data_IF_570320322873
#
_entry.id   IF_570320322873
#
_cell.length_a   1.000
_cell.length_b   1.000
_cell.length_c   1.000
_cell.angle_alpha   90.00
_cell.angle_beta   90.00
_cell.angle_gamma   90.00
#
_symmetry.space_group_name_H-M   'P 1'
#
loop_
_entity.id
_entity.type
_entity.pdbx_description
1 polymer ?
#
# COMPACT_ATOMS: atom_id res chain seq x y z
N UNK A 1 -8.81 -31.36 21.84
CA UNK A 1 -8.99 -30.58 21.66
C UNK A 1 -8.77 -29.82 21.34
N UNK A 2 -9.08 -29.37 21.50
CA UNK A 2 -9.06 -28.68 20.58
C UNK A 2 -8.89 -27.81 20.63
N UNK A 3 -8.17 -27.49 20.99
CA UNK A 3 -7.79 -26.71 20.90
C UNK A 3 -7.24 -26.10 20.15
N UNK A 4 -7.19 -26.52 19.68
CA UNK A 4 -6.34 -25.83 19.92
C UNK A 4 -6.27 -25.59 19.27
N UNK A 5 -6.44 -26.03 18.70
CA UNK A 5 -6.19 -25.00 17.64
C UNK A 5 -6.10 -24.51 17.35
N UNK A 6 -6.42 -23.72 17.72
CA UNK A 6 -5.89 -22.77 17.11
C UNK A 6 -5.36 -22.74 17.21
N UNK A 7 -4.64 -22.56 16.90
CA UNK A 7 -3.86 -22.03 16.86
C UNK A 7 -3.00 -22.12 15.93
N UNK A 8 -3.37 -22.06 15.18
CA UNK A 8 -2.85 -21.61 14.37
C UNK A 8 -2.74 -21.23 13.72
N UNK A 9 -3.03 -20.18 13.43
CA UNK A 9 -2.38 -19.06 12.88
C UNK A 9 -1.24 -19.12 12.87
N UNK A 10 -1.29 -18.28 12.56
CA UNK A 10 -0.25 -17.38 12.39
C UNK A 10 -0.31 -17.02 13.16
N UNK A 11 -0.45 -16.45 13.23
CA UNK A 11 -0.05 -15.86 13.82
C UNK A 11 -0.20 -15.83 14.93
N UNK A 12 0.56 -16.02 15.82
CA UNK A 12 -0.01 -16.26 16.65
C UNK A 12 -0.73 -14.75 17.45
N UNK A 13 -1.58 -14.70 17.45
CA UNK A 13 -2.49 -13.53 17.52
C UNK A 13 -2.31 -13.35 19.34
N UNK A 14 -2.36 -12.00 19.80
CA UNK A 14 -2.49 -11.86 20.96
C UNK A 14 -4.23 -11.84 21.13
N UNK A 15 -4.42 -12.52 22.71
CA UNK A 15 -5.69 -12.29 23.12
C UNK A 15 -6.58 -11.26 22.89
N UNK A 16 -8.06 -11.56 22.53
CA UNK A 16 -8.73 -10.40 22.21
C UNK A 16 -8.40 -9.54 23.20
N UNK A 17 -8.64 -9.38 24.47
CA UNK A 17 -8.64 -8.03 25.74
C UNK A 17 -7.55 -7.71 25.59
N UNK A 18 -6.15 -8.01 25.13
CA UNK A 18 -4.92 -7.46 24.49
C UNK A 18 -4.74 -6.28 23.36
N UNK A 19 -5.38 -7.07 22.49
CA UNK A 19 -5.90 -6.62 21.26
C UNK A 19 -6.93 -4.87 21.50
N UNK A 20 -7.45 -5.43 22.37
CA UNK A 20 -8.59 -4.18 22.03
C UNK A 20 -7.80 -3.29 23.13
N UNK A 21 -7.02 -3.75 24.10
CA UNK A 21 -6.38 -2.65 25.03
C UNK A 21 -5.83 -1.77 24.59
N UNK A 22 -4.91 -2.42 23.65
CA UNK A 22 -3.93 -1.54 23.10
C UNK A 22 -4.61 -0.64 21.89
N UNK A 23 -5.47 -1.30 20.98
CA UNK A 23 -6.00 -0.37 20.18
C UNK A 23 -6.69 1.20 21.05
N UNK A 24 -7.54 0.80 22.07
CA UNK A 24 -7.90 2.24 23.20
C UNK A 24 -6.96 3.03 23.13
N UNK A 25 -5.16 2.43 23.59
CA UNK A 25 -4.28 2.95 24.17
C UNK A 25 -3.88 4.14 22.76
N UNK A 26 -4.00 3.51 21.92
CA UNK A 26 -3.30 3.73 20.44
C UNK A 26 -4.37 5.07 19.91
N UNK A 27 -5.36 4.77 20.37
CA UNK A 27 -6.55 6.18 20.30
C UNK A 27 -6.47 7.03 20.90
N UNK A 28 -6.09 6.98 21.82
CA UNK A 28 -5.90 8.02 23.30
C UNK A 28 -4.66 8.75 22.50
N UNK A 29 -3.46 7.93 22.29
CA UNK A 29 -2.12 8.75 22.68
C UNK A 29 -2.22 9.22 20.80
N UNK A 30 -2.96 8.96 20.30
CA UNK A 30 -2.52 9.87 18.94
C UNK A 30 -3.03 11.22 18.69
N UNK A 31 -4.16 11.26 19.93
CA UNK A 31 -4.77 12.67 19.82
C UNK A 31 -5.89 12.89 19.25
N UNK A 32 -6.00 14.47 18.61
CA UNK A 32 -6.96 14.66 17.91
C UNK A 32 -6.31 14.39 16.09
N UNK A 33 -7.13 14.21 15.34
CA UNK A 33 -6.55 13.65 13.93
C UNK A 33 -6.22 15.09 13.28
N UNK A 34 -4.99 14.73 12.47
CA UNK A 34 -4.37 15.99 11.78
C UNK A 34 -4.90 16.15 11.08
N UNK A 35 -4.99 17.32 10.35
CA UNK A 35 -5.66 17.56 9.03
C UNK A 35 -4.71 17.61 7.71
N UNK A 36 -3.23 17.49 8.69
CA UNK A 36 -2.24 17.76 7.21
C UNK A 36 -2.13 16.35 6.15
N UNK A 37 -2.46 15.04 7.09
CA UNK A 37 -2.77 13.29 6.24
C UNK A 37 -3.73 13.69 5.93
N UNK A 38 -3.87 12.36 4.77
CA UNK A 38 -5.14 11.72 4.34
C UNK A 38 -5.54 11.36 5.56
N UNK A 39 -6.95 10.83 5.59
CA UNK A 39 -7.89 9.49 6.20
C UNK A 39 -6.99 8.04 5.67
N UNK A 40 -7.17 7.27 7.14
CA UNK A 40 -6.01 6.24 6.77
C UNK A 40 -7.28 5.52 6.41
N UNK A 41 -7.03 5.17 4.81
CA UNK A 41 -7.57 4.13 3.99
C UNK A 41 -7.42 3.26 2.70
N UNK A 42 -8.05 2.51 1.98
CA UNK A 42 -7.43 1.86 1.23
C UNK A 42 -6.65 2.87 0.16
N UNK A 43 -7.71 3.90 -0.05
CA UNK A 43 -7.42 4.34 -1.25
C UNK A 43 -5.90 5.14 -1.06
N UNK A 44 -5.67 5.56 0.23
CA UNK A 44 -4.66 6.45 0.62
C UNK A 44 -3.24 5.32 0.65
N UNK A 45 -3.74 4.27 0.98
CA UNK A 45 -2.36 3.50 0.86
C UNK A 45 -1.58 3.01 -0.80
N UNK A 46 -3.16 2.38 -1.17
CA UNK A 46 -2.68 2.13 -3.01
C UNK A 46 -2.04 3.67 -3.68
N UNK A 47 -2.30 5.08 -2.99
CA UNK A 47 -2.03 6.03 -3.57
C UNK A 47 -0.37 5.88 -3.20
N UNK A 48 -0.31 6.39 -2.42
CA UNK A 48 1.07 6.15 -1.34
C UNK A 48 2.15 5.16 -2.14
N UNK A 49 1.75 3.86 -2.40
CA UNK A 49 2.50 2.71 -3.08
C UNK A 49 2.86 3.45 -4.89
N UNK A 50 1.99 4.28 -4.88
CA UNK A 50 1.65 4.72 -6.52
C UNK A 50 2.62 5.56 -6.64
N UNK A 51 2.26 6.50 -5.67
CA UNK A 51 3.13 7.69 -5.95
C UNK A 51 4.86 6.84 -5.72
N UNK A 52 5.08 6.26 -5.12
CA UNK A 52 6.42 5.52 -4.08
C UNK A 52 6.67 5.04 -5.49
N UNK A 53 5.98 4.40 -6.44
CA UNK A 53 6.59 3.64 -7.64
C UNK A 53 6.63 4.44 -8.86
N UNK A 54 6.19 5.99 -8.83
CA UNK A 54 6.49 6.77 -10.05
C UNK A 54 7.41 7.33 -9.63
N UNK A 55 7.96 7.59 -8.60
CA UNK A 55 9.21 8.21 -8.23
C UNK A 55 10.42 7.56 -8.84
N UNK A 56 10.14 5.91 -8.90
CA UNK A 56 11.38 5.23 -8.69
C UNK A 56 11.10 4.83 -10.52
N UNK A 57 9.92 4.94 -11.30
CA UNK A 57 10.16 5.34 -12.75
C UNK A 57 10.48 6.45 -12.57
N UNK A 58 11.09 7.78 -11.96
CA UNK A 58 11.37 8.44 -12.57
C UNK A 58 10.51 9.90 -12.96
N UNK A 59 9.53 9.38 -12.60
CA UNK A 59 8.31 10.74 -13.54
C UNK A 59 7.69 11.43 -12.53
N UNK A 60 8.68 11.67 -11.46
CA UNK A 60 8.14 12.32 -10.18
C UNK A 60 9.42 13.08 -9.66
N UNK A 61 9.04 14.31 -9.54
CA UNK A 61 10.15 15.35 -8.96
C UNK A 61 10.20 16.45 -8.21
N UNK A 62 10.55 16.35 -7.21
CA UNK A 62 10.75 18.03 -6.18
C UNK A 62 10.43 18.67 -7.26
N UNK A 63 10.10 19.89 -6.75
CA UNK A 63 10.55 21.63 -7.13
C UNK A 63 11.75 22.27 -7.01
N UNK A 64 12.65 22.44 -7.78
CA UNK A 64 13.85 22.62 -7.89
C UNK A 64 14.86 21.81 -7.62
N UNK A 65 14.23 20.70 -7.65
CA UNK A 65 15.49 19.27 -7.78
C UNK A 65 15.83 18.92 -8.91
N UNK A 66 16.59 17.96 -9.45
CA UNK A 66 16.89 17.17 -10.47
C UNK A 66 16.15 15.56 -10.27
N UNK A 67 15.04 15.53 -11.21
CA UNK A 67 14.36 13.93 -11.20
C UNK A 67 15.61 13.03 -10.74
N UNK A 68 15.55 12.15 -9.91
CA UNK A 68 15.96 10.76 -9.80
C UNK A 68 16.44 10.20 -10.66
N UNK A 69 17.47 9.35 -11.04
CA UNK A 69 17.47 8.13 -12.14
C UNK A 69 16.56 7.37 -11.30
N UNK A 70 15.96 6.59 -12.98
CA UNK A 70 14.61 5.52 -12.53
C UNK A 70 16.05 4.43 -12.16
N UNK A 71 14.88 3.54 -11.46
CA UNK A 71 15.56 2.84 -10.48
C UNK A 71 14.39 1.37 -10.70
N UNK A 72 14.22 0.16 -11.91
CA UNK A 72 13.61 -0.25 -12.49
C UNK A 72 12.91 -1.19 -11.71
N UNK A 73 14.25 -1.44 -11.25
CA UNK A 73 13.86 -2.70 -10.19
C UNK A 73 12.94 -2.44 -9.06
N UNK A 74 13.64 -1.36 -8.17
CA UNK A 74 12.78 -0.64 -7.04
C UNK A 74 11.18 -0.83 -7.57
N UNK A 75 10.75 -0.11 -8.64
CA UNK A 75 9.50 0.60 -9.17
C UNK A 75 8.72 -1.31 -9.50
N UNK A 76 9.40 -1.86 -10.27
CA UNK A 76 8.88 -3.38 -10.62
C UNK A 76 8.17 -3.74 -9.34
N UNK A 77 9.26 -3.79 -7.90
CA UNK A 77 8.65 -4.65 -6.87
C UNK A 77 7.76 -4.06 -6.51
N UNK A 78 7.48 -2.43 -6.35
CA UNK A 78 6.02 -2.22 -6.08
C UNK A 78 5.27 -2.28 -6.72
N UNK A 79 5.39 -2.30 -7.90
CA UNK A 79 4.40 -2.61 -8.94
C UNK A 79 3.72 -3.94 -8.58
N UNK A 80 4.54 -4.94 -8.44
CA UNK A 80 4.16 -6.27 -7.76
C UNK A 80 3.51 -6.20 -6.67
N UNK A 81 3.88 -5.35 -5.66
CA UNK A 81 3.23 -5.42 -4.26
C UNK A 81 1.69 -4.46 -4.84
N UNK A 82 1.59 -4.13 -5.80
CA UNK A 82 0.19 -3.58 -5.75
C UNK A 82 -0.47 -4.26 -6.38
N UNK A 83 -0.08 -5.43 -6.87
CA UNK A 83 -0.52 -6.84 -7.91
C UNK A 83 -0.91 -7.49 -6.42
N UNK A 84 0.06 -8.18 -6.23
CA UNK A 84 -0.50 -8.47 -5.03
C UNK A 84 -1.28 -8.06 -3.99
N UNK A 85 -1.40 -6.87 -3.52
CA UNK A 85 -2.34 -6.38 -3.44
C UNK A 85 -3.78 -6.17 -3.51
N UNK A 86 -3.91 -6.81 -5.13
CA UNK A 86 -4.95 -6.23 -5.35
C UNK A 86 -5.76 -7.67 -5.63
N UNK A 87 -4.80 -8.80 -5.20
CA UNK A 87 -5.29 -10.21 -5.22
C UNK A 87 -5.44 -10.48 -4.14
N UNK A 88 -4.97 -9.76 -2.89
CA UNK A 88 -5.08 -9.96 -1.40
C UNK A 88 -6.45 -9.42 -1.20
N UNK A 89 -7.22 -8.38 -1.72
CA UNK A 89 -8.36 -7.69 -1.25
C UNK A 89 -9.50 -8.13 -2.34
N UNK A 90 -9.52 -9.00 -3.15
CA UNK A 90 -9.87 -9.73 -4.14
C UNK A 90 -11.31 -9.96 -3.35
N UNK A 91 -12.58 -9.20 -3.69
CA UNK A 91 -13.83 -9.48 -2.92
C UNK A 91 -14.34 -8.40 -1.78
N UNK A 92 -13.48 -7.64 -1.06
CA UNK A 92 -13.41 -6.83 -0.09
C UNK A 92 -13.32 -5.00 -0.43
N UNK A 93 -13.10 -5.00 -2.08
CA UNK A 93 -13.17 -3.61 -2.33
C UNK A 93 -14.39 -3.04 -2.86
N UNK A 94 -14.48 -2.01 -1.75
CA UNK A 94 -15.92 -1.09 -2.92
C UNK A 94 -15.34 -0.85 -4.46
N UNK A 95 -16.60 -0.71 -5.64
CA UNK A 95 -16.27 -0.18 -6.35
C UNK A 95 -15.30 0.76 -7.03
N UNK A 96 -15.21 2.04 -6.53
CA UNK A 96 -14.11 2.66 -6.57
C UNK A 96 -12.82 2.42 -6.15
N UNK A 97 -12.61 1.68 -5.30
CA UNK A 97 -11.45 1.35 -4.82
C UNK A 97 -11.01 0.12 -5.73
N UNK A 98 -11.96 -0.43 -6.29
CA UNK A 98 -11.21 -1.85 -7.51
C UNK A 98 -11.03 -0.84 -8.57
N UNK A 99 -11.65 0.02 -8.87
CA UNK A 99 -11.51 0.86 -10.34
C UNK A 99 -10.18 1.37 -9.96
N UNK A 100 -9.73 2.46 -8.94
CA UNK A 100 -8.83 3.11 -8.72
C UNK A 100 -7.46 1.93 -8.70
N UNK A 101 -7.37 0.86 -8.54
CA UNK A 101 -6.24 0.38 -8.34
C UNK A 101 -6.10 -0.72 -9.52
N UNK A 102 -7.11 -0.60 -10.09
CA UNK A 102 -7.01 -1.32 -11.65
C UNK A 102 -6.40 -0.24 -12.35
N UNK A 103 -6.50 1.12 -12.41
CA UNK A 103 -6.20 2.15 -12.93
C UNK A 103 -4.58 2.08 -12.92
N UNK A 104 -4.21 2.27 -11.48
CA UNK A 104 -3.17 2.56 -10.91
C UNK A 104 -2.51 1.51 -11.51
N UNK A 105 -2.80 0.09 -11.75
CA UNK A 105 -1.75 -1.03 -11.95
C UNK A 105 -1.11 -1.23 -13.58
N UNK A 106 -2.70 -0.40 -14.13
CA UNK A 106 -2.33 -0.33 -16.13
C UNK A 106 -1.47 0.88 -15.93
N UNK A 107 -1.55 1.80 -15.34
CA UNK A 107 -0.79 2.67 -15.99
C UNK A 107 0.82 2.98 -15.89
N UNK A 108 0.77 2.17 -14.36
CA UNK A 108 1.95 1.67 -13.99
C UNK A 108 3.19 0.78 -14.66
N UNK A 109 1.96 -0.04 -15.31
CA UNK A 109 3.01 -1.35 -15.86
C UNK A 109 3.14 -0.83 -16.99
N UNK A 110 2.29 -0.02 -18.19
CA UNK A 110 2.49 1.02 -18.97
C UNK A 110 4.27 1.38 -19.08
N UNK A 111 3.94 2.21 -18.15
CA UNK A 111 5.05 3.01 -17.57
C UNK A 111 6.43 2.62 -17.45
N UNK A 112 6.43 1.45 -17.48
CA UNK A 112 7.45 0.41 -16.65
C UNK A 112 7.65 -0.11 -17.94
N UNK A 113 7.32 -0.88 -18.59
CA UNK A 113 7.50 -1.37 -20.10
C UNK A 113 8.08 0.03 -21.28
N UNK A 114 7.34 0.92 -21.17
CA UNK A 114 8.02 2.01 -21.70
C UNK A 114 9.15 2.63 -21.81
N UNK A 115 9.52 2.11 -19.87
CA UNK A 115 11.24 3.12 -19.44
C UNK A 115 11.86 1.97 -20.05
N UNK A 116 11.62 0.61 -19.79
CA UNK A 116 12.50 -0.51 -19.88
C UNK A 116 13.04 -0.69 -21.45
N UNK A 117 11.93 -0.19 -22.10
CA UNK A 117 12.62 -0.77 -23.62
C UNK A 117 13.13 0.47 -24.06
N UNK A 118 13.53 1.42 -23.49
CA UNK A 118 14.38 2.75 -23.64
C UNK A 118 15.82 2.22 -22.89
N UNK A 119 16.18 1.53 -22.44
CA UNK A 119 17.66 0.77 -22.13
C UNK A 119 17.98 -0.02 -22.88
#
# INVERSE_FOLDING_TARGET
MGRETNATGPASVAPQAAVSQGEKDYNQARGPQSSRLPEASFLSLANMLAVEAAMHLGLIQNPGEEAPPADLEAARHLIDMLGMLQSKTRGNLTGEEDNLLENILADLRMQFVALSKRK
#
